data_IF_648763181652
#
_entry.id   IF_648763181652
#
_cell.length_a   1.000
_cell.length_b   1.000
_cell.length_c   1.000
_cell.angle_alpha   90.00
_cell.angle_beta   90.00
_cell.angle_gamma   90.00
#
_symmetry.space_group_name_H-M   'P 1'
#
loop_
_entity.id
_entity.type
_entity.pdbx_description
1 polymer ?
#
# COMPACT_ATOMS: atom_id res chain seq x y z
N UNK A 1 2.59 2.99 -13.82
CA UNK A 1 3.46 3.36 -13.04
C UNK A 1 4.84 2.57 -12.03
N UNK A 2 5.52 3.23 -11.94
CA UNK A 2 6.53 2.30 -11.03
C UNK A 2 6.50 2.54 -9.67
N UNK A 3 6.58 1.85 -9.08
CA UNK A 3 6.12 1.52 -7.39
C UNK A 3 7.45 2.52 -6.89
N UNK A 4 7.17 3.21 -5.62
CA UNK A 4 7.84 3.54 -5.40
C UNK A 4 8.23 3.33 -3.27
N UNK A 5 6.99 1.92 -3.32
CA UNK A 5 7.10 1.02 -2.33
C UNK A 5 8.29 0.83 -1.75
N UNK A 6 8.65 0.64 -0.21
CA UNK A 6 9.86 -0.41 0.01
C UNK A 6 9.73 -0.47 1.49
N UNK A 7 10.46 -1.81 2.14
CA UNK A 7 10.26 -2.62 3.08
C UNK A 7 11.01 -1.45 4.30
N UNK A 8 10.35 -1.28 5.05
CA UNK A 8 11.04 -0.75 6.59
C UNK A 8 11.28 -1.72 7.51
N UNK A 9 12.63 -1.94 7.79
CA UNK A 9 12.87 -2.97 8.94
C UNK A 9 13.18 -2.09 9.75
N UNK A 10 12.71 -1.21 10.99
CA UNK A 10 12.99 -0.98 12.15
C UNK A 10 13.32 -1.75 13.16
N UNK A 11 14.40 -2.14 13.28
CA UNK A 11 14.71 -3.32 14.87
C UNK A 11 14.79 -1.98 16.07
N UNK A 12 13.24 -2.13 16.37
CA UNK A 12 12.92 -1.21 17.82
C UNK A 12 11.54 -1.41 17.88
N UNK A 13 11.08 -1.54 18.93
CA UNK A 13 9.58 -1.20 19.53
C UNK A 13 8.52 -0.44 18.18
N UNK A 14 7.44 -0.95 17.70
CA UNK A 14 6.36 -0.57 16.63
C UNK A 14 5.58 0.68 17.78
N UNK A 15 6.13 1.60 18.63
CA UNK A 15 5.32 2.16 19.81
C UNK A 15 4.81 3.38 19.17
N UNK A 16 5.25 3.92 17.82
CA UNK A 16 4.63 5.45 17.09
C UNK A 16 4.47 5.24 15.64
N UNK A 17 3.45 4.84 14.69
CA UNK A 17 3.15 5.45 13.73
C UNK A 17 3.66 6.67 13.08
N UNK A 18 3.75 7.23 13.95
CA UNK A 18 4.02 9.09 13.25
C UNK A 18 5.94 9.07 12.73
N UNK A 19 6.72 8.10 12.69
CA UNK A 19 7.70 7.87 12.23
C UNK A 19 8.02 6.99 10.65
N UNK A 20 7.11 6.49 10.32
CA UNK A 20 7.29 6.14 9.57
C UNK A 20 7.57 6.68 7.96
N UNK A 21 8.42 6.43 7.20
CA UNK A 21 8.66 6.74 5.70
C UNK A 21 7.62 6.57 4.76
N UNK A 22 7.57 7.55 4.01
CA UNK A 22 6.00 7.59 3.47
C UNK A 22 6.18 6.57 2.26
N UNK A 23 7.35 5.85 1.62
CA UNK A 23 7.60 4.37 1.12
C UNK A 23 7.04 3.17 1.87
N UNK A 24 6.52 3.91 2.88
CA UNK A 24 5.70 2.46 3.49
C UNK A 24 4.25 2.74 3.14
N UNK A 25 3.87 3.74 2.87
CA UNK A 25 2.33 3.85 2.43
C UNK A 25 1.85 3.52 1.25
N UNK A 26 0.96 2.75 0.81
CA UNK A 26 0.09 2.84 -0.63
C UNK A 26 -0.37 3.86 -1.23
N UNK A 27 -0.36 4.95 -0.07
CA UNK A 27 -0.96 6.27 -0.82
C UNK A 27 -0.07 7.28 -0.14
N UNK A 28 1.63 7.32 -0.38
CA UNK A 28 2.59 8.05 -0.19
C UNK A 28 2.29 9.82 0.40
N UNK A 29 1.80 10.07 -0.30
CA UNK A 29 1.52 12.18 -0.24
C UNK A 29 0.04 12.02 0.82
N UNK A 30 -0.95 10.86 0.87
CA UNK A 30 -1.58 10.92 1.60
C UNK A 30 -1.18 10.16 3.04
N UNK A 31 -0.45 9.46 3.62
CA UNK A 31 0.76 8.60 4.35
C UNK A 31 -1.61 7.68 4.81
N UNK A 32 -1.46 7.34 3.18
CA UNK A 32 -2.88 6.30 4.17
C UNK A 32 -2.43 4.88 3.68
N UNK A 33 -3.12 3.75 3.89
CA UNK A 33 -2.67 2.36 3.95
C UNK A 33 -1.10 2.02 4.13
N UNK A 34 -0.62 1.86 5.66
CA UNK A 34 0.63 1.83 5.66
C UNK A 34 0.79 0.26 5.30
N UNK A 35 2.06 -0.31 4.42
CA UNK A 35 2.09 -1.68 4.36
C UNK A 35 3.51 -2.42 4.75
N UNK A 36 3.06 -2.42 6.16
CA UNK A 36 4.25 -2.91 7.19
C UNK A 36 4.05 -4.59 6.47
N UNK A 37 3.17 -4.81 6.86
CA UNK A 37 3.34 -6.58 6.94
C UNK A 37 2.11 -7.10 5.72
N UNK A 38 1.64 -8.59 5.49
CA UNK A 38 1.07 -9.13 5.13
C UNK A 38 -0.51 -8.70 5.19
N UNK A 39 -0.91 -8.45 6.28
CA UNK A 39 -2.26 -8.57 6.85
C UNK A 39 -2.90 -6.92 6.58
N UNK A 40 -1.97 -6.06 6.47
CA UNK A 40 -1.88 -4.71 5.76
C UNK A 40 -1.71 -4.38 4.56
N UNK A 41 -1.00 -5.30 3.95
CA UNK A 41 -1.57 -5.57 2.81
C UNK A 41 -2.82 -5.91 1.41
N UNK A 42 -3.33 -7.21 2.33
CA UNK A 42 -4.49 -8.08 2.45
C UNK A 42 -5.62 -6.65 2.30
N UNK A 43 -5.79 -6.08 3.96
CA UNK A 43 -6.64 -5.13 4.03
C UNK A 43 -6.55 -3.65 3.25
N UNK A 44 -5.46 -2.93 2.41
CA UNK A 44 -5.46 -2.12 1.59
C UNK A 44 -6.06 -2.80 0.12
N UNK A 45 -5.78 -3.91 -0.08
CA UNK A 45 -6.59 -4.43 -1.12
C UNK A 45 -8.40 -4.22 -1.12
N UNK A 46 -8.57 -4.84 0.02
CA UNK A 46 -9.74 -4.97 0.53
C UNK A 46 -10.78 -3.97 0.84
N UNK A 47 -10.13 -2.79 0.85
CA UNK A 47 -10.82 -1.02 1.23
C UNK A 47 -10.36 -0.29 0.22
N UNK A 48 -9.54 -0.66 -0.95
CA UNK A 48 -9.05 0.18 -1.95
C UNK A 48 -9.39 1.31 -2.09
N UNK A 49 -11.01 0.67 -2.32
CA UNK A 49 -12.34 1.81 -3.20
C UNK A 49 -12.56 2.43 -2.05
N UNK A 50 -12.64 2.29 -0.86
CA UNK A 50 -12.86 3.59 0.41
C UNK A 50 -12.42 4.30 0.68
N UNK A 51 -11.32 4.43 -0.46
CA UNK A 51 -9.98 5.57 -0.29
C UNK A 51 -10.74 6.59 -0.91
N UNK A 52 -10.98 7.63 -0.02
CA UNK A 52 -11.53 8.82 -0.76
C UNK A 52 -10.41 10.35 -1.04
N UNK A 53 -10.53 11.16 -2.27
CA UNK A 53 -9.98 12.36 -2.31
C UNK A 53 -8.67 11.85 -3.07
N UNK A 54 -8.98 10.66 -3.89
CA UNK A 54 -7.81 10.24 -4.79
C UNK A 54 -7.45 10.15 -5.99
N UNK A 55 -6.47 11.07 -6.41
CA UNK A 55 -6.64 10.71 -7.93
C UNK A 55 -6.61 9.46 -9.20
N UNK A 56 -6.76 9.32 -10.11
CA UNK A 56 -6.69 8.39 -10.63
C UNK A 56 -5.10 7.91 -10.98
N UNK A 57 -4.04 8.91 -10.77
CA UNK A 57 -2.98 8.54 -10.84
C UNK A 57 -2.43 8.51 -9.26
N UNK A 58 -2.99 8.57 -8.32
CA UNK A 58 -2.11 8.39 -7.00
C UNK A 58 -2.96 6.77 -6.81
N UNK A 59 -4.19 6.51 -7.45
CA UNK A 59 -4.40 5.14 -7.18
C UNK A 59 -4.07 3.99 -8.10
N UNK A 60 -3.25 4.43 -9.40
CA UNK A 60 -2.08 3.44 -10.15
C UNK A 60 -1.37 3.54 -9.52
N UNK A 61 -0.70 4.44 -8.52
CA UNK A 61 0.91 4.42 -7.41
C UNK A 61 0.47 3.39 -6.68
N UNK A 62 -0.65 3.63 -5.99
CA UNK A 62 -1.02 3.10 -4.87
C UNK A 62 -1.07 1.27 -5.00
N UNK A 63 -1.88 1.10 -5.85
CA UNK A 63 -1.95 -0.48 -6.90
C UNK A 63 -0.44 -0.92 -7.56
N UNK A 64 0.53 -0.01 -7.76
CA UNK A 64 1.98 -0.92 -8.03
C UNK A 64 2.28 -0.83 -6.61
N UNK A 65 2.56 0.24 -5.55
CA UNK A 65 3.00 0.00 -4.38
C UNK A 65 2.72 -1.79 -3.53
N UNK A 66 1.02 -1.17 -3.69
CA UNK A 66 0.66 -2.77 -2.55
C UNK A 66 0.58 -3.91 -3.69
N UNK A 67 1.72 -3.86 -4.63
CA UNK A 67 1.49 -5.01 -5.73
C UNK A 67 3.20 -5.46 -4.92
N UNK A 68 3.80 -4.30 -5.26
CA UNK A 68 5.44 -4.93 -4.73
C UNK A 68 5.67 -5.22 -2.97
N UNK A 69 4.75 -4.88 -2.62
CA UNK A 69 4.74 -4.93 -1.12
C UNK A 69 3.90 -6.62 -0.86
N UNK A 70 3.17 -6.92 -1.64
CA UNK A 70 2.42 -8.33 -1.84
C UNK A 70 3.81 -9.21 -2.03
N UNK A 71 4.29 -9.15 -3.56
CA UNK A 71 5.03 -9.90 -3.83
C UNK A 71 6.35 -9.61 -2.66
N UNK A 72 6.85 -9.08 -1.73
CA UNK A 72 7.48 -9.13 -0.69
C UNK A 72 7.03 -9.79 0.15
N UNK A 73 5.67 -9.58 1.15
CA UNK A 73 4.61 -10.43 2.17
C UNK A 73 4.59 -11.68 1.58
N UNK A 74 4.01 -12.56 0.50
CA UNK A 74 3.79 -13.68 0.05
C UNK A 74 2.37 -13.37 0.09
N UNK A 75 1.99 -12.23 -0.15
CA UNK A 75 0.51 -11.80 -0.61
C UNK A 75 -0.09 -12.52 -2.50
N UNK A 76 -0.67 -13.28 -2.53
CA UNK A 76 -1.19 -13.33 -3.70
C UNK A 76 -2.32 -12.52 -4.61
N UNK A 77 -1.87 -11.75 -5.60
CA UNK A 77 -2.71 -10.41 -6.26
C UNK A 77 -3.15 -11.36 -7.61
N UNK A 78 -4.97 -11.48 -7.90
CA UNK A 78 -4.79 -12.10 -9.29
C UNK A 78 -4.99 -10.65 -10.21
N UNK A 79 -5.89 -9.71 -9.45
CA UNK A 79 -5.91 -8.26 -10.05
C UNK A 79 -4.96 -7.12 -11.17
N UNK A 80 -5.62 -7.65 -12.23
CA UNK A 80 -4.27 -6.70 -12.92
C UNK A 80 -4.43 -5.29 -13.39
N UNK A 81 -5.40 -4.45 -12.62
CA UNK A 81 -5.72 -3.26 -12.61
C UNK A 81 -6.38 -2.69 -11.11
N UNK A 82 -6.18 -1.40 -10.37
CA UNK A 82 -6.67 -0.98 -9.32
C UNK A 82 -8.12 -0.68 -9.60
N UNK A 83 -8.56 -0.63 -11.14
CA UNK A 83 -10.07 -0.59 -11.55
C UNK A 83 -10.76 -2.30 -11.54
N UNK A 84 -10.25 -3.26 -10.72
CA UNK A 84 -10.54 -4.26 -10.77
C UNK A 84 -11.23 -4.03 -9.39
N UNK A 85 -10.26 -3.43 -8.35
CA UNK A 85 -10.69 -3.44 -7.14
C UNK A 85 -11.94 -2.72 -6.87
N UNK A 86 -12.53 -2.03 -7.66
CA UNK A 86 -13.62 -0.87 -7.31
C UNK A 86 -14.92 -2.02 -7.27
N UNK A 87 -15.66 -2.13 -6.17
CA UNK A 87 -16.40 -2.67 -6.35
C UNK A 87 -17.83 -1.83 -6.50
#
# INVERSE_FOLDING_TARGET
>A
MQATWKPHTEHGDLTTRSNLPDSVYAFPKQRKEPLTDASHVRNALARFDQVEGISDSDRELAFANIKKAAQHYGVDIKEKSWRELKR
#
